data_IF_971350105079
#
_entry.id   IF_971350105079
#
_cell.length_a   1.000
_cell.length_b   1.000
_cell.length_c   1.000
_cell.angle_alpha   90.00
_cell.angle_beta   90.00
_cell.angle_gamma   90.00
#
_symmetry.space_group_name_H-M   'P 1'
#
loop_
_entity.id
_entity.type
_entity.pdbx_description
1 polymer ?
#
# COMPACT_ATOMS: atom_id res chain seq x y z
N UNK A 1 31.77 -6.05 -14.38
CA UNK A 1 30.66 -5.50 -14.17
C UNK A 1 30.92 -4.64 -15.01
N UNK A 2 30.14 -4.30 -16.30
CA UNK A 2 30.03 -3.38 -16.76
C UNK A 2 28.59 -2.69 -17.06
N UNK A 3 28.33 -1.63 -17.70
CA UNK A 3 27.09 -1.25 -18.00
C UNK A 3 26.11 -1.68 -18.25
N UNK A 4 26.34 -3.12 -19.14
CA UNK A 4 24.90 -4.15 -19.54
C UNK A 4 24.39 -4.68 -17.95
N UNK A 5 25.83 -4.44 -16.81
CA UNK A 5 25.20 -5.81 -15.95
C UNK A 5 24.46 -4.56 -15.41
N UNK A 6 24.42 -3.22 -15.20
CA UNK A 6 23.66 -2.39 -14.41
C UNK A 6 22.37 -1.83 -15.17
N UNK A 7 22.18 -2.55 -16.32
CA UNK A 7 21.09 -2.30 -16.90
C UNK A 7 20.20 -3.64 -16.16
N UNK A 8 20.74 -4.89 -16.30
CA UNK A 8 20.37 -6.54 -15.76
C UNK A 8 19.58 -5.99 -14.64
N UNK A 9 20.48 -6.00 -13.51
CA UNK A 9 20.29 -5.41 -12.55
C UNK A 9 19.12 -4.13 -11.92
N UNK A 10 18.72 -3.16 -12.96
CA UNK A 10 17.94 -2.30 -12.78
C UNK A 10 16.76 -3.19 -12.96
N UNK A 11 16.18 -4.01 -14.59
CA UNK A 11 15.28 -4.26 -14.96
C UNK A 11 14.67 -5.17 -13.68
N UNK A 12 15.26 -6.11 -13.23
CA UNK A 12 15.39 -7.07 -12.52
C UNK A 12 14.59 -6.92 -11.08
N UNK A 13 15.55 -5.41 -10.68
CA UNK A 13 14.45 -5.08 -9.72
C UNK A 13 13.31 -4.08 -9.64
N UNK A 14 12.97 -3.61 -11.13
CA UNK A 14 12.17 -2.35 -11.18
C UNK A 14 11.13 -3.44 -11.82
N UNK A 15 11.10 -4.19 -12.72
CA UNK A 15 9.92 -5.18 -12.96
C UNK A 15 8.92 -5.32 -12.11
N UNK A 16 9.18 -6.23 -11.06
CA UNK A 16 8.49 -6.70 -10.00
C UNK A 16 7.84 -5.18 -8.95
N UNK A 17 8.08 -3.74 -8.79
CA UNK A 17 7.79 -3.25 -8.49
C UNK A 17 6.73 -2.29 -9.44
N UNK A 18 6.72 -1.97 -10.56
CA UNK A 18 6.01 -2.30 -11.61
C UNK A 18 5.00 -3.01 -11.47
N UNK A 19 4.74 -3.53 -12.01
CA UNK A 19 4.01 -5.04 -11.78
C UNK A 19 2.99 -4.93 -10.27
N UNK A 20 3.35 -5.13 -9.26
CA UNK A 20 2.57 -5.12 -8.12
C UNK A 20 2.19 -3.76 -7.91
N UNK A 21 2.60 -2.44 -8.56
CA UNK A 21 1.93 -1.45 -8.03
C UNK A 21 0.81 -1.26 -9.14
N UNK A 22 0.91 -1.65 -10.43
CA UNK A 22 0.11 -1.84 -11.62
C UNK A 22 -1.16 -2.60 -10.80
N UNK A 23 -0.94 -3.81 -10.47
CA UNK A 23 -1.95 -4.71 -10.35
C UNK A 23 -2.97 -4.38 -8.70
N UNK A 24 -2.43 -3.35 -8.17
CA UNK A 24 -3.26 -2.84 -6.73
C UNK A 24 -4.34 -1.51 -7.14
N UNK A 25 -3.26 -0.53 -8.38
CA UNK A 25 -3.97 0.46 -8.89
C UNK A 25 -4.92 0.15 -9.69
N UNK A 26 -5.44 -0.97 -10.17
CA UNK A 26 -6.29 -1.77 -11.24
C UNK A 26 -7.34 -2.41 -10.30
N UNK A 27 -6.82 -2.49 -8.96
CA UNK A 27 -8.04 -3.23 -8.21
C UNK A 27 -8.73 -1.88 -7.51
N UNK A 28 -7.84 -0.63 -7.30
CA UNK A 28 -8.47 0.19 -5.90
C UNK A 28 -9.68 1.27 -7.21
N UNK A 29 -8.67 1.43 -8.78
CA UNK A 29 -9.48 2.10 -9.45
C UNK A 29 -10.08 1.58 -10.61
N UNK A 30 -11.07 0.12 -10.18
CA UNK A 30 -11.52 -0.92 -11.24
C UNK A 30 -13.01 0.03 -11.61
N UNK A 31 -13.44 0.91 -11.13
CA UNK A 31 -14.44 1.90 -11.47
C UNK A 31 -14.05 3.35 -12.42
N UNK A 32 -12.86 3.29 -12.69
CA UNK A 32 -12.27 4.99 -13.07
C UNK A 32 -12.55 3.91 -15.13
N UNK A 33 -12.68 4.57 -15.51
CA UNK A 33 -12.68 4.85 -16.73
C UNK A 33 -11.54 4.43 -17.47
N UNK A 34 -10.25 5.25 -16.94
CA UNK A 34 -9.41 4.88 -17.50
C UNK A 34 -8.36 3.98 -17.23
N UNK A 35 -8.67 3.03 -15.97
CA UNK A 35 -8.18 1.98 -15.87
C UNK A 35 -9.22 0.28 -15.97
N UNK A 36 -9.99 0.97 -16.31
CA UNK A 36 -11.40 -0.26 -17.00
C UNK A 36 -10.90 -0.63 -18.02
N UNK A 37 -10.27 -0.55 -19.15
CA UNK A 37 -9.66 -1.55 -20.12
C UNK A 37 -8.42 -2.53 -19.71
N UNK A 38 -8.88 -3.61 -20.10
CA UNK A 38 -7.77 -4.37 -19.40
C UNK A 38 -6.42 -4.61 -20.47
N UNK A 39 -5.58 -3.68 -20.43
CA UNK A 39 -4.63 -3.10 -20.95
C UNK A 39 -3.27 -3.48 -19.89
N UNK A 40 -2.76 -4.32 -19.56
CA UNK A 40 -1.84 -4.07 -19.15
C UNK A 40 -0.49 -2.71 -19.58
N UNK A 41 -0.70 -1.53 -18.44
CA UNK A 41 -0.14 -0.14 -18.97
C UNK A 41 1.15 -0.47 -20.34
N UNK A 42 1.63 -1.59 -19.32
CA UNK A 42 3.56 -1.64 -20.06
C UNK A 42 3.12 -2.83 -21.42
N UNK A 43 2.02 -3.43 -21.42
CA UNK A 43 2.50 -4.52 -22.51
C UNK A 43 0.79 -5.07 -23.05
N UNK A 44 0.81 -4.83 -24.17
CA UNK A 44 0.00 -4.75 -25.41
C UNK A 44 -0.45 -6.38 -25.17
N UNK A 45 -1.93 -6.88 -25.28
CA UNK A 45 -2.62 -7.92 -25.06
C UNK A 45 -1.96 -9.38 -24.99
N UNK A 46 -1.81 -9.97 -23.81
CA UNK A 46 -1.78 -11.40 -24.05
C UNK A 46 -2.01 -12.15 -22.57
N UNK A 47 -2.81 -13.57 -22.99
CA UNK A 47 -3.57 -13.61 -22.10
C UNK A 47 -3.11 -14.09 -20.66
N UNK A 48 -4.30 -14.19 -19.04
CA UNK A 48 -4.35 -14.66 -18.23
C UNK A 48 -3.68 -15.97 -17.86
N UNK A 49 -3.00 -16.20 -16.56
CA UNK A 49 -2.83 -17.57 -15.95
C UNK A 49 -3.93 -17.65 -14.54
N UNK A 50 -4.10 -18.59 -13.67
CA UNK A 50 -5.06 -18.96 -12.97
C UNK A 50 -4.41 -18.71 -11.57
N UNK A 51 -5.61 -18.34 -10.59
CA UNK A 51 -4.80 -17.92 -8.91
C UNK A 51 -4.64 -19.17 -7.84
N UNK A 52 -3.50 -18.99 -6.95
CA UNK A 52 -3.60 -19.99 -6.12
C UNK A 52 -4.11 -19.59 -4.94
N UNK A 53 -4.75 -20.08 -4.01
CA UNK A 53 -5.32 -19.90 -2.57
C UNK A 53 -4.71 -19.48 -1.48
N UNK A 54 -4.94 -18.93 -0.89
CA UNK A 54 -3.77 -18.26 1.01
C UNK A 54 -4.43 -19.40 2.25
N UNK A 55 -3.25 -20.05 2.47
CA UNK A 55 -3.52 -20.40 3.84
C UNK A 55 -3.06 -19.66 4.68
N UNK A 56 -4.03 -19.72 5.75
CA UNK A 56 -4.40 -18.77 6.94
C UNK A 56 -3.21 -19.21 7.99
N UNK A 57 -2.71 -18.17 8.31
CA UNK A 57 -1.64 -18.44 9.88
C UNK A 57 -2.13 -17.85 10.74
N UNK A 58 -2.12 -18.10 11.89
CA UNK A 58 -3.08 -17.78 13.99
C UNK A 58 -1.69 -17.51 14.18
N UNK A 59 -1.51 -16.04 14.26
CA UNK A 59 -0.76 -15.40 15.22
C UNK A 59 -1.01 -14.39 16.19
N UNK A 60 -0.76 -15.08 17.54
CA UNK A 60 -1.33 -14.83 18.80
C UNK A 60 -0.04 -13.34 19.14
N UNK A 61 -0.64 -12.16 19.64
CA UNK A 61 -0.60 -10.86 19.75
C UNK A 61 0.02 -10.65 21.49
N UNK A 62 1.09 -10.38 21.86
CA UNK A 62 1.45 -9.73 22.81
C UNK A 62 0.75 -8.49 23.37
N UNK A 63 0.14 -7.82 24.47
CA UNK A 63 -0.82 -7.24 24.93
C UNK A 63 0.68 -5.53 24.79
N UNK A 64 0.70 -4.95 23.80
CA UNK A 64 1.34 -3.29 24.10
C UNK A 64 0.36 -2.71 24.06
N UNK A 65 0.56 -1.37 24.63
CA UNK A 65 -0.14 -0.39 24.99
C UNK A 65 -0.48 0.45 23.31
N UNK A 66 -1.19 -0.62 22.83
CA UNK A 66 -0.85 -0.39 21.57
C UNK A 66 -2.43 1.09 21.17
N UNK A 67 -2.14 1.79 20.52
CA UNK A 67 -2.83 3.39 19.97
C UNK A 67 -4.13 2.27 19.16
N UNK A 68 -5.09 2.72 19.95
CA UNK A 68 -6.70 2.54 19.34
C UNK A 68 -6.85 3.13 17.94
N UNK A 69 -7.02 2.16 16.74
CA UNK A 69 -7.95 3.48 15.46
C UNK A 69 -9.16 2.75 15.77
N UNK A 70 -9.86 4.27 15.28
CA UNK A 70 -10.84 4.04 15.17
C UNK A 70 -11.41 3.57 13.89
N UNK A 71 -12.58 2.77 13.93
CA UNK A 71 -13.17 2.48 12.89
C UNK A 71 -13.21 2.61 11.30
N UNK A 72 -13.76 4.65 11.32
CA UNK A 72 -13.77 5.03 10.53
C UNK A 72 -12.31 5.88 9.93
N UNK A 73 -11.24 5.93 10.68
CA UNK A 73 -9.76 6.08 9.98
C UNK A 73 -9.13 4.25 9.42
N UNK A 74 -9.75 3.56 9.86
CA UNK A 74 -8.87 1.94 9.55
C UNK A 74 -9.62 1.68 7.64
N UNK A 75 -10.83 2.43 7.55
CA UNK A 75 -11.46 2.41 6.31
C UNK A 75 -10.79 3.38 5.37
N UNK A 76 -10.82 4.38 6.25
CA UNK A 76 -9.88 5.03 5.20
C UNK A 76 -8.47 4.72 5.24
N UNK A 77 -8.35 4.50 6.13
CA UNK A 77 -6.43 3.39 5.47
C UNK A 77 -6.54 2.89 4.46
N UNK A 78 -7.39 1.99 4.51
CA UNK A 78 -7.72 0.79 3.16
C UNK A 78 -7.57 1.22 2.26
N UNK A 79 -8.16 2.66 1.76
CA UNK A 79 -7.87 3.84 0.67
C UNK A 79 -6.42 3.90 0.14
N UNK A 80 -5.89 3.84 1.17
CA UNK A 80 -4.44 4.41 0.77
C UNK A 80 -3.63 3.02 0.25
N UNK A 81 -3.27 2.83 -1.37
CA UNK A 81 -2.60 1.74 -2.07
C UNK A 81 -1.29 0.97 -1.02
N UNK A 82 -1.59 -0.39 -0.74
CA UNK A 82 -1.22 -1.38 -0.01
C UNK A 82 0.47 -0.73 0.42
N UNK A 83 1.56 -0.78 -0.81
CA UNK A 83 2.99 -0.27 -1.07
C UNK A 83 3.10 0.64 -0.17
N UNK A 84 2.26 1.48 0.07
CA UNK A 84 2.29 3.01 1.08
C UNK A 84 1.69 2.91 2.18
N UNK A 85 0.83 2.43 2.57
CA UNK A 85 -0.36 2.17 3.50
C UNK A 85 0.62 1.58 4.68
N UNK A 86 1.55 1.01 4.82
CA UNK A 86 2.49 0.73 6.10
C UNK A 86 3.11 1.92 6.47
N UNK A 87 3.51 2.64 5.43
CA UNK A 87 4.24 4.22 5.69
C UNK A 87 3.38 4.98 6.30
N UNK A 88 1.93 5.42 6.19
CA UNK A 88 1.04 5.72 6.04
C UNK A 88 0.74 5.58 7.76
N UNK A 89 0.25 4.38 7.95
CA UNK A 89 -0.31 3.93 9.03
C UNK A 89 1.18 4.05 10.50
N UNK A 90 2.48 3.75 10.01
CA UNK A 90 3.90 4.16 10.97
C UNK A 90 3.67 6.02 11.29
N UNK A 91 3.80 6.49 10.44
CA UNK A 91 3.51 8.29 10.21
C UNK A 91 2.55 8.60 11.14
N UNK A 92 1.10 8.40 10.63
CA UNK A 92 0.08 8.22 11.88
C UNK A 92 -0.04 7.87 13.51
N UNK A 93 0.82 6.81 13.65
CA UNK A 93 1.24 6.79 14.90
C UNK A 93 1.69 7.39 15.91
N UNK A 94 3.21 7.78 14.29
CA UNK A 94 3.98 8.50 15.18
C UNK A 94 3.39 9.83 15.83
N UNK A 95 2.82 10.60 14.90
CA UNK A 95 1.89 11.76 14.46
C UNK A 95 1.01 11.49 16.25
N UNK A 96 0.59 10.69 16.54
CA UNK A 96 -0.47 10.68 17.74
C UNK A 96 0.49 10.35 18.98
N UNK A 97 1.45 9.62 18.83
CA UNK A 97 2.34 9.24 20.46
C UNK A 97 3.04 10.98 20.40
N UNK A 98 3.52 11.43 19.39
CA UNK A 98 4.10 13.11 19.25
C UNK A 98 3.60 13.90 20.22
N UNK A 99 1.79 13.61 19.60
CA UNK A 99 0.51 14.72 20.27
C UNK A 99 -0.40 14.06 21.74
N UNK A 100 0.32 12.31 22.26
CA UNK A 100 -0.25 12.17 23.33
C UNK A 100 -2.01 11.78 22.84
N UNK A 101 -1.64 11.42 21.67
CA UNK A 101 -3.69 10.86 21.58
C UNK A 101 -3.52 9.48 21.55
N UNK A 102 -4.12 9.04 22.28
CA UNK A 102 -4.58 7.41 22.16
C UNK A 102 -5.60 6.72 21.19
N UNK A 103 -6.30 7.77 20.76
CA UNK A 103 -7.22 7.15 19.56
C UNK A 103 -7.05 8.07 18.68
N UNK A 104 -6.74 7.21 17.53
CA UNK A 104 -6.37 7.30 15.81
C UNK A 104 -7.62 7.89 15.55
N UNK A 105 -8.24 8.78 15.07
CA UNK A 105 -9.76 9.35 14.69
C UNK A 105 -8.91 9.42 13.19
N UNK A 106 -10.46 9.91 12.24
CA UNK A 106 -10.11 10.12 10.80
C UNK A 106 -9.29 11.54 10.93
N UNK A 107 -9.51 12.59 11.78
CA UNK A 107 -9.16 14.12 11.82
C UNK A 107 -6.88 13.90 11.84
N UNK A 108 -6.89 12.51 12.98
CA UNK A 108 -5.44 12.56 13.29
C UNK A 108 -4.74 11.55 11.85
N UNK A 109 -5.72 10.74 11.32
CA UNK A 109 -5.09 10.48 9.96
C UNK A 109 -5.07 11.42 9.16
N UNK A 110 -5.89 12.93 8.72
CA UNK A 110 -5.67 13.55 7.92
C UNK A 110 -4.71 14.81 8.24
N UNK A 111 -4.38 14.64 9.87
CA UNK A 111 -3.38 16.02 10.14
C UNK A 111 -2.02 15.24 10.05
N UNK A 112 -2.03 14.12 10.56
CA UNK A 112 -0.55 13.29 10.06
C UNK A 112 -0.21 13.20 9.00
N UNK A 113 -0.98 13.27 7.90
CA UNK A 113 -1.11 13.13 5.89
C UNK A 113 -0.52 14.58 5.65
N UNK A 114 -0.76 15.84 6.39
CA UNK A 114 -0.64 16.93 6.52
C UNK A 114 0.54 17.12 6.71
N UNK A 115 1.40 16.50 8.34
CA UNK A 115 2.07 16.79 8.51
C UNK A 115 3.45 15.99 7.50
N UNK A 116 3.19 15.01 7.40
CA UNK A 116 4.66 14.40 6.39
C UNK A 116 4.41 14.15 5.05
N UNK A 117 3.49 14.64 4.64
CA UNK A 117 3.37 15.03 3.08
C UNK A 117 4.32 16.23 2.12
N UNK A 118 4.99 16.76 3.19
CA UNK A 118 5.47 17.68 2.69
C UNK A 118 6.98 16.71 2.20
#
# INVERSE_FOLDING_TARGET
MGFEGANVLFDTWVHPLMMGLEEHLLGMFREDHEFADHAPSHLGAAPAAPPQQPQLRVVETPVTTELAWASDAERELTKIPFFVRGKARRNTERFARERNVNLITLETLYDAKAHFGR
#
